data_IF_339547329462
#
_entry.id   IF_339547329462
#
_cell.length_a   1.000
_cell.length_b   1.000
_cell.length_c   1.000
_cell.angle_alpha   90.00
_cell.angle_beta   90.00
_cell.angle_gamma   90.00
#
_symmetry.space_group_name_H-M   'P 1'
#
loop_
_entity.id
_entity.type
_entity.pdbx_description
1 polymer ?
#
# COMPACT_ATOMS: atom_id res chain seq x y z
N UNK A 1 0.74 11.88 -24.32
CA UNK A 1 0.10 12.20 -22.99
C UNK A 1 1.22 10.63 -22.49
N UNK A 2 2.03 10.78 -20.91
CA UNK A 2 2.66 10.47 -20.33
C UNK A 2 1.64 9.13 -19.78
N UNK A 3 1.82 7.63 -20.36
CA UNK A 3 1.25 6.84 -20.23
C UNK A 3 1.23 5.71 -18.72
N UNK A 4 2.44 6.39 -18.62
CA UNK A 4 2.87 5.85 -17.33
C UNK A 4 2.30 6.16 -15.93
N UNK A 5 2.40 7.66 -15.80
CA UNK A 5 1.82 8.13 -14.59
C UNK A 5 0.94 8.12 -14.51
N UNK A 6 -0.03 7.68 -15.60
CA UNK A 6 -1.73 7.37 -15.20
C UNK A 6 -2.12 5.87 -15.26
N UNK A 7 -1.07 4.47 -14.92
CA UNK A 7 -1.42 3.18 -14.82
C UNK A 7 -1.65 3.00 -13.56
N UNK A 8 -2.60 2.04 -13.03
CA UNK A 8 -2.54 1.74 -12.39
C UNK A 8 -1.13 0.80 -11.74
N UNK A 9 -1.57 1.39 -10.29
CA UNK A 9 0.20 0.94 -9.32
C UNK A 9 0.42 -0.76 -9.78
N UNK A 10 1.54 -1.16 -9.89
CA UNK A 10 1.51 -2.68 -9.29
C UNK A 10 1.97 -3.26 -8.26
N UNK A 11 1.80 -4.12 -8.47
CA UNK A 11 1.78 -4.72 -6.67
C UNK A 11 3.34 -4.64 -6.31
N UNK A 12 4.29 -4.57 -6.90
CA UNK A 12 5.68 -4.05 -6.73
C UNK A 12 5.91 -2.84 -5.98
N UNK A 13 5.28 -1.85 -6.84
CA UNK A 13 5.02 -0.31 -6.38
C UNK A 13 4.01 -0.24 -4.84
N UNK A 14 3.14 -1.09 -4.72
CA UNK A 14 1.99 -0.90 -3.79
C UNK A 14 2.83 -1.29 -3.06
N UNK A 15 3.69 -2.34 -2.58
CA UNK A 15 4.62 -2.78 -1.76
C UNK A 15 5.64 -2.08 -1.10
N UNK A 16 6.60 -1.77 -2.57
CA UNK A 16 7.65 -0.78 -2.32
C UNK A 16 7.39 0.88 -1.37
N UNK A 17 6.24 1.23 -1.94
CA UNK A 17 5.71 2.30 -1.55
C UNK A 17 5.19 2.03 0.41
N UNK A 18 4.58 1.07 0.55
CA UNK A 18 4.15 0.77 1.91
C UNK A 18 5.46 1.04 3.15
N UNK A 19 6.44 0.09 2.28
CA UNK A 19 7.65 -0.60 2.97
C UNK A 19 8.70 0.86 3.13
N UNK A 20 8.27 2.29 2.54
CA UNK A 20 9.50 3.48 2.57
C UNK A 20 8.90 4.05 3.64
N UNK A 21 7.17 3.61 3.96
CA UNK A 21 6.84 4.53 5.28
C UNK A 21 8.02 3.80 6.74
N UNK A 22 7.97 5.00 7.34
CA UNK A 22 8.87 4.63 8.78
C UNK A 22 7.85 4.19 9.74
N UNK A 23 8.18 2.94 10.15
CA UNK A 23 7.31 2.32 10.65
C UNK A 23 7.22 3.08 11.96
N UNK A 24 7.26 4.35 12.88
CA UNK A 24 6.98 4.56 13.87
C UNK A 24 6.25 5.70 14.17
N UNK A 25 6.07 6.23 12.30
CA UNK A 25 5.05 7.24 11.97
C UNK A 25 4.04 7.04 13.32
N UNK A 26 3.20 8.34 13.44
CA UNK A 26 1.76 7.70 13.88
C UNK A 26 0.93 7.73 12.89
N UNK A 27 0.00 6.54 13.51
CA UNK A 27 -1.10 5.77 13.21
C UNK A 27 -2.01 7.01 12.35
N UNK A 28 -3.22 6.31 11.16
CA UNK A 28 -4.18 6.67 10.93
C UNK A 28 -5.07 6.73 11.69
N UNK A 29 -6.35 7.46 10.95
CA UNK A 29 -8.02 7.32 11.88
C UNK A 29 -8.27 5.65 11.84
N UNK A 30 -7.98 4.52 11.54
CA UNK A 30 -7.82 3.66 11.50
C UNK A 30 -7.29 2.75 13.06
N UNK A 31 -6.20 3.17 13.64
CA UNK A 31 -5.56 3.70 14.79
C UNK A 31 -4.26 2.18 14.14
N UNK A 32 -3.78 1.76 13.10
CA UNK A 32 -2.60 0.79 12.58
C UNK A 32 -1.59 1.92 12.02
N UNK A 33 -0.39 1.34 12.81
CA UNK A 33 0.76 2.12 11.88
C UNK A 33 1.18 1.25 11.05
N UNK A 34 2.75 1.81 9.91
CA UNK A 34 2.64 1.48 9.22
C UNK A 34 3.91 0.01 9.78
N UNK A 35 4.04 -0.12 10.74
CA UNK A 35 4.80 -1.20 11.17
C UNK A 35 3.95 -2.33 11.35
N UNK A 36 2.40 -1.99 11.63
CA UNK A 36 1.55 -2.95 11.32
C UNK A 36 1.40 -3.75 10.01
N UNK A 37 1.41 -3.00 9.11
CA UNK A 37 1.15 -3.44 7.96
C UNK A 37 2.26 -4.07 7.14
N UNK A 38 3.44 -3.81 7.77
CA UNK A 38 5.19 -4.29 7.19
C UNK A 38 4.95 -5.71 8.20
N UNK A 39 4.90 -5.65 9.26
CA UNK A 39 5.36 -6.94 9.86
C UNK A 39 4.04 -7.80 9.88
N UNK A 40 2.95 -7.71 9.56
CA UNK A 40 1.76 -8.91 9.02
C UNK A 40 1.87 -8.84 7.55
N UNK A 41 2.64 -8.51 6.41
CA UNK A 41 2.45 -8.42 4.95
C UNK A 41 2.27 -9.92 4.77
N UNK A 42 2.69 -11.15 4.86
CA UNK A 42 2.61 -12.28 4.62
C UNK A 42 1.21 -12.65 5.04
N UNK A 43 0.35 -12.06 5.94
CA UNK A 43 -1.05 -12.69 5.89
C UNK A 43 -2.04 -11.29 5.37
N UNK A 44 -1.92 -10.32 5.09
CA UNK A 44 -2.94 -9.10 4.92
C UNK A 44 -1.89 -9.13 3.24
N UNK A 45 -0.94 -8.80 3.29
CA UNK A 45 -0.54 -7.87 1.55
C UNK A 45 -1.09 -8.15 0.61
N UNK A 46 -1.73 -9.13 -0.07
CA UNK A 46 -2.98 -9.76 -0.74
C UNK A 46 -4.10 -8.95 -0.79
N UNK A 47 -4.65 -9.04 0.19
CA UNK A 47 -5.90 -8.27 0.56
C UNK A 47 -5.51 -6.60 0.30
N UNK A 48 -4.68 -6.03 0.89
CA UNK A 48 -3.80 -4.59 0.83
C UNK A 48 -3.83 -4.57 -0.48
N UNK A 49 -2.86 -5.40 -1.26
CA UNK A 49 -3.20 -5.15 -2.75
C UNK A 49 -4.14 -4.97 -3.97
N UNK A 50 -5.19 -6.04 -3.37
CA UNK A 50 -6.60 -6.17 -4.06
C UNK A 50 -7.60 -4.91 -3.96
N UNK A 51 -7.47 -4.45 -2.33
CA UNK A 51 -8.49 -2.79 -2.17
C UNK A 51 -7.79 -1.95 -2.88
N UNK A 52 -5.94 -1.37 -2.96
CA UNK A 52 -5.41 -0.63 -3.71
C UNK A 52 -6.13 -0.82 -5.20
N UNK A 53 -5.84 -1.65 -5.49
CA UNK A 53 -5.98 -1.80 -7.19
C UNK A 53 -7.24 -1.35 -7.32
N UNK A 54 -8.46 -2.17 -6.64
CA UNK A 54 -9.64 -1.77 -7.08
C UNK A 54 -10.31 -0.26 -6.74
N UNK A 55 -9.63 0.57 -5.61
CA UNK A 55 -9.49 1.79 -5.72
C UNK A 55 -8.69 2.88 -7.01
N UNK A 56 -8.05 2.48 -7.81
CA UNK A 56 -7.48 2.99 -8.36
C UNK A 56 -8.22 2.83 -10.17
N UNK A 57 -8.88 1.60 -9.92
CA UNK A 57 -9.63 0.71 -10.73
C UNK A 57 -11.46 1.91 -10.99
N UNK A 58 -11.89 2.75 -10.14
CA UNK A 58 -13.02 2.88 -9.93
C UNK A 58 -13.06 4.58 -10.21
#
# INVERSE_FOLDING_TARGET
MNQTLVAPPSTLEIKEALFSINPDKAPGPDGFSASFYQSFWDIIGDDVVKDIKAFFSS
#
